data_IF_307162929605
#
_entry.id   IF_307162929605
#
_cell.length_a   1.000
_cell.length_b   1.000
_cell.length_c   1.000
_cell.angle_alpha   90.00
_cell.angle_beta   90.00
_cell.angle_gamma   90.00
#
_symmetry.space_group_name_H-M   'P 1'
#
loop_
_entity.id
_entity.type
_entity.pdbx_description
1 polymer ?
#
# COMPACT_ATOMS: atom_id res chain seq x y z
N UNK A 1 -11.84 -6.44 13.60
CA UNK A 1 -11.59 -6.99 12.44
C UNK A 1 -11.48 -6.08 11.34
N UNK A 2 -10.93 -5.15 10.85
CA UNK A 2 -10.83 -4.28 10.07
C UNK A 2 -9.65 -4.90 8.58
N UNK A 3 -10.28 -4.50 7.47
CA UNK A 3 -9.18 -4.93 6.47
C UNK A 3 -8.51 -3.73 5.49
N UNK A 4 -7.63 -3.64 5.44
CA UNK A 4 -7.32 -2.87 4.61
C UNK A 4 -6.28 -3.29 3.17
N UNK A 5 -6.80 -2.92 1.92
CA UNK A 5 -6.53 -3.45 0.54
C UNK A 5 -5.81 -2.07 0.49
N UNK A 6 -3.94 -2.28 0.26
CA UNK A 6 -3.11 -1.72 -0.42
C UNK A 6 -2.78 -1.28 -1.87
N UNK A 7 -2.97 -0.34 -2.75
CA UNK A 7 -3.11 -0.86 -4.13
C UNK A 7 -1.52 -0.03 -4.64
N UNK A 8 -0.58 -0.86 -4.95
CA UNK A 8 0.71 -0.41 -5.34
C UNK A 8 0.75 -0.01 -6.72
N UNK A 9 -0.67 -0.37 -7.63
CA UNK A 9 -0.71 -0.10 -9.20
C UNK A 9 -1.43 1.87 -9.77
N UNK A 10 0.01 1.90 -10.25
CA UNK A 10 -0.41 3.25 -10.75
C UNK A 10 -2.20 3.07 -11.31
N UNK A 11 -2.61 2.04 -11.41
CA UNK A 11 -3.84 2.45 -12.17
C UNK A 11 -5.13 1.76 -11.04
N UNK A 12 -5.92 2.60 -10.57
CA UNK A 12 -6.78 2.87 -9.69
C UNK A 12 -7.99 1.74 -10.00
N UNK A 13 -8.07 2.07 -11.25
CA UNK A 13 -9.22 0.10 -11.61
C UNK A 13 -8.81 -0.73 -12.68
N UNK A 14 -7.27 -0.68 -12.49
CA UNK A 14 -6.65 -1.77 -13.04
C UNK A 14 -6.98 -3.31 -12.64
N UNK A 15 -6.21 -3.95 -13.60
CA UNK A 15 -6.49 -5.79 -13.08
C UNK A 15 -6.08 -5.63 -11.47
N UNK A 16 -4.86 -5.45 -10.74
CA UNK A 16 -4.63 -5.55 -9.38
C UNK A 16 -6.25 -4.71 -9.03
N UNK A 17 -6.98 -4.59 -8.79
CA UNK A 17 -8.12 -3.53 -7.85
C UNK A 17 -9.09 -4.81 -8.31
N UNK A 18 -9.11 -4.93 -9.61
CA UNK A 18 -10.18 -5.81 -9.84
C UNK A 18 -9.93 -7.31 -9.45
N UNK A 19 -9.02 -7.75 -9.33
CA UNK A 19 -8.64 -9.12 -8.63
C UNK A 19 -8.84 -8.64 -6.62
N UNK A 20 -8.56 -7.66 -6.43
CA UNK A 20 -8.96 -7.68 -5.17
C UNK A 20 -9.84 -7.50 -4.80
N UNK A 21 -10.92 -7.18 -5.57
CA UNK A 21 -12.29 -6.65 -5.15
C UNK A 21 -13.06 -8.64 -5.28
N UNK A 22 -12.46 -8.93 -6.16
CA UNK A 22 -12.85 -11.06 -6.24
C UNK A 22 -12.47 -11.07 -5.12
N UNK A 23 -10.95 -11.23 -4.52
CA UNK A 23 -10.35 -12.19 -3.50
C UNK A 23 -11.14 -11.64 -2.30
N UNK A 24 -11.94 -10.12 -2.30
CA UNK A 24 -11.97 -9.37 -1.35
C UNK A 24 -13.79 -9.79 -1.13
N UNK A 25 -14.92 -10.15 -1.95
CA UNK A 25 -15.83 -10.92 -2.01
C UNK A 25 -16.74 -10.96 -0.93
N UNK A 26 -17.82 -10.20 -0.77
CA UNK A 26 -18.67 -10.14 0.56
C UNK A 26 -17.61 -10.04 2.09
N UNK A 27 -16.11 -9.47 1.67
CA UNK A 27 -15.77 -8.87 3.25
C UNK A 27 -15.76 -6.95 2.93
N UNK A 28 -16.07 -6.67 4.08
CA UNK A 28 -15.58 -4.82 3.97
C UNK A 28 -14.55 -4.97 4.33
N UNK A 29 -13.72 -4.00 3.54
CA UNK A 29 -12.47 -3.58 3.45
C UNK A 29 -11.98 -2.13 3.51
N UNK A 30 -11.51 -1.30 3.94
CA UNK A 30 -11.26 -0.03 3.19
C UNK A 30 -9.91 -0.10 2.12
N UNK A 31 -9.66 1.26 1.84
CA UNK A 31 -8.89 1.05 0.10
C UNK A 31 -8.41 1.82 0.28
N UNK A 32 -6.35 1.77 -0.01
CA UNK A 32 -5.41 2.88 0.02
C UNK A 32 -4.98 2.80 -1.23
N UNK A 33 -4.67 4.18 -1.69
CA UNK A 33 -4.10 3.71 -3.13
C UNK A 33 -2.84 4.69 -3.18
N UNK A 34 -1.93 3.78 -3.53
CA UNK A 34 -0.44 4.52 -3.20
C UNK A 34 -0.15 5.56 -4.14
N UNK A 35 -0.78 5.59 -5.39
CA UNK A 35 -0.58 6.68 -6.33
C UNK A 35 -1.65 7.95 -6.39
N UNK A 36 -2.09 8.24 -4.80
CA UNK A 36 -2.70 9.15 -4.31
C UNK A 36 -1.94 10.10 -3.46
N UNK A 37 -0.32 9.20 -2.54
CA UNK A 37 0.24 9.77 -2.09
C UNK A 37 1.54 10.29 -2.43
N UNK A 38 2.46 11.17 -1.60
CA UNK A 38 4.04 11.53 -2.64
C UNK A 38 4.57 10.63 -1.70
N UNK A 39 5.60 9.23 -1.99
CA UNK A 39 6.10 9.18 -0.50
C UNK A 39 7.41 8.93 -1.48
N UNK A 40 8.19 9.66 -0.45
CA UNK A 40 9.84 9.67 -1.44
C UNK A 40 10.53 8.44 -0.92
N UNK A 41 11.88 8.23 -1.74
CA UNK A 41 12.57 6.88 -1.19
C UNK A 41 13.61 7.34 0.10
N UNK A 42 14.05 6.32 0.29
CA UNK A 42 15.08 5.79 1.75
C UNK A 42 15.83 7.04 1.21
N UNK A 43 16.58 7.93 2.34
CA UNK A 43 17.06 9.11 2.19
C UNK A 43 17.03 10.71 1.77
N UNK A 44 15.30 10.63 1.12
CA UNK A 44 15.06 11.53 0.92
C UNK A 44 14.32 12.63 2.09
N UNK A 45 14.31 13.71 2.17
CA UNK A 45 13.35 14.36 3.33
C UNK A 45 13.22 15.49 2.67
N UNK A 46 11.78 15.78 2.33
CA UNK A 46 10.84 16.66 1.81
C UNK A 46 9.33 17.02 2.38
N UNK A 47 9.18 18.57 2.69
CA UNK A 47 8.17 18.51 3.47
C UNK A 47 6.85 18.17 3.33
N UNK A 48 6.56 17.67 1.74
CA UNK A 48 5.43 17.37 1.56
C UNK A 48 5.08 15.52 1.63
N UNK A 49 6.43 15.36 1.97
CA UNK A 49 6.24 13.24 1.96
C UNK A 49 4.71 12.77 3.21
N UNK A 50 4.16 11.92 2.77
CA UNK A 50 2.60 11.76 3.37
C UNK A 50 3.16 10.22 3.71
N UNK A 51 4.30 10.41 3.78
CA UNK A 51 4.60 8.27 4.08
C UNK A 51 3.95 8.07 5.32
N UNK A 52 3.87 8.91 6.67
CA UNK A 52 3.61 8.85 8.21
C UNK A 52 2.16 8.79 7.97
N UNK A 53 1.48 9.42 6.89
CA UNK A 53 -0.04 9.75 6.71
C UNK A 53 -0.56 7.76 6.46
N UNK A 54 0.22 7.09 5.72
CA UNK A 54 0.05 6.05 5.06
C UNK A 54 0.88 4.64 5.88
N UNK A 55 1.43 5.62 6.73
CA UNK A 55 2.09 4.16 7.88
C UNK A 55 1.31 4.22 8.51
N UNK A 56 0.70 5.05 9.63
CA UNK A 56 -0.53 5.72 10.39
C UNK A 56 -2.13 4.37 9.85
N UNK A 57 -2.51 4.59 8.77
CA UNK A 57 -3.45 3.63 7.88
C UNK A 57 -3.39 2.16 8.11
N UNK A 58 -1.98 1.88 7.62
CA UNK A 58 -1.17 0.50 7.66
C UNK A 58 -1.48 -0.11 9.42
N UNK A 59 -0.66 0.99 10.13
CA UNK A 59 -0.81 0.39 11.18
C UNK A 59 -2.22 -0.03 12.12
N UNK A 60 -3.02 0.83 11.47
CA UNK A 60 -4.55 0.68 12.56
C UNK A 60 -5.34 0.28 11.80
N UNK A 61 -4.94 -1.04 10.88
CA UNK A 61 -5.14 -2.13 10.12
C UNK A 61 -5.26 -3.36 10.77
N UNK A 62 -6.11 -4.08 11.03
CA UNK A 62 -6.17 -5.74 11.80
C UNK A 62 -5.66 -6.24 10.54
N UNK A 63 -5.91 -6.57 9.44
CA UNK A 63 -5.53 -6.96 8.52
C UNK A 63 -4.95 -6.04 7.34
N UNK A 64 -3.99 -6.90 6.62
CA UNK A 64 -3.47 -6.27 5.19
C UNK A 64 -3.51 -6.95 3.66
N UNK A 65 -3.87 -6.62 3.38
CA UNK A 65 -3.73 -6.95 1.53
C UNK A 65 -3.53 -6.10 0.72
N UNK A 66 -2.35 -6.70 0.17
CA UNK A 66 -1.39 -5.47 -1.03
C UNK A 66 -1.27 -6.20 -1.81
N UNK A 67 -1.97 -5.28 -3.02
CA UNK A 67 -1.73 -5.89 -4.78
C UNK A 67 -0.63 -4.65 -5.03
N UNK A 68 0.12 -5.28 -6.17
CA UNK A 68 1.75 -5.11 -7.08
C UNK A 68 1.17 -5.53 -8.04
N UNK A 69 1.19 -4.78 -9.32
CA UNK A 69 1.43 -5.49 -10.84
C UNK A 69 2.72 -5.87 -10.40
N UNK A 70 2.79 -6.93 -11.78
CA UNK A 70 4.48 -7.30 -11.40
C UNK A 70 4.76 -6.52 -12.83
N UNK A 71 5.88 -5.64 -12.29
CA UNK A 71 7.16 -4.93 -13.52
C UNK A 71 8.14 -5.90 -13.54
N UNK A 72 8.80 -6.07 -14.65
CA UNK A 72 10.14 -6.71 -14.86
C UNK A 72 10.67 -7.64 -13.96
N UNK A 73 9.63 -8.56 -13.55
CA UNK A 73 9.62 -9.81 -12.46
C UNK A 73 9.86 -9.44 -11.43
N UNK A 74 9.59 -7.64 -10.57
CA UNK A 74 9.14 -7.23 -9.55
C UNK A 74 8.32 -6.81 -9.47
N UNK A 75 7.83 -6.72 -7.53
CA UNK A 75 6.62 -5.65 -7.13
C UNK A 75 7.28 -4.21 -7.80
N UNK A 76 6.57 -2.76 -7.78
CA UNK A 76 6.02 -1.72 -7.61
C UNK A 76 7.20 -1.53 -6.78
N UNK A 77 8.42 -0.67 -6.87
CA UNK A 77 9.07 0.57 -5.80
C UNK A 77 8.58 0.53 -4.57
N UNK A 78 7.41 1.10 -4.61
CA UNK A 78 6.79 2.11 -3.51
C UNK A 78 6.15 0.67 -2.31
N UNK A 79 6.07 -0.39 -2.99
CA UNK A 79 5.87 -1.58 -2.09
C UNK A 79 7.23 -2.26 -0.62
N UNK A 80 7.96 -2.30 -1.42
CA UNK A 80 9.42 -2.92 -0.99
C UNK A 80 9.95 -1.66 0.38
N UNK A 81 9.19 -0.25 0.16
CA UNK A 81 9.77 0.90 0.67
C UNK A 81 8.89 0.24 1.97
N UNK A 82 7.27 0.55 1.94
CA UNK A 82 6.35 1.03 2.62
C UNK A 82 6.52 -0.37 3.45
N UNK A 83 6.99 -1.74 2.80
CA UNK A 83 7.32 -2.72 3.68
C UNK A 83 8.81 -3.14 4.79
N UNK A 84 9.20 -2.23 4.27
CA UNK A 84 10.86 -2.16 5.24
C UNK A 84 10.54 -1.29 6.22
N UNK A 85 9.90 -0.36 6.11
CA UNK A 85 9.83 0.80 7.57
C UNK A 85 8.58 0.34 8.51
N UNK A 86 7.62 -0.49 7.91
CA UNK A 86 6.88 -1.44 9.18
C UNK A 86 7.67 -1.93 9.82
N UNK A 87 8.75 -2.52 9.22
CA UNK A 87 10.00 -3.50 10.54
C UNK A 87 11.00 -2.49 11.16
N UNK A 88 10.99 -1.15 10.64
CA UNK A 88 11.78 -0.48 11.90
C UNK A 88 10.88 0.13 13.27
N UNK A 89 9.47 -0.19 12.33
CA UNK A 89 8.29 1.20 13.65
C UNK A 89 8.20 -0.27 14.67
N UNK A 90 7.88 -1.71 14.49
CA UNK A 90 7.50 -2.77 15.42
C UNK A 90 9.05 -2.59 16.51
N UNK A 91 8.78 -2.77 17.86
CA UNK A 91 9.90 -2.76 18.69
C UNK A 91 10.37 -3.91 19.04
#
# INVERSE_FOLDING_TARGET
>A
MSILFINASPNKNGNTSQLAKQVLAEKNYGSLQLIDYKIYDYGQDFPDDQLEEVLAQVLAADTLVIGSPVYWHSFTGLLPLLMFLKWLTIP
#
